data_IF_131337295516
#
_entry.id   IF_131337295516
#
_cell.length_a   1.000
_cell.length_b   1.000
_cell.length_c   1.000
_cell.angle_alpha   90.00
_cell.angle_beta   90.00
_cell.angle_gamma   90.00
#
_symmetry.space_group_name_H-M   'P 1'
#
loop_
_entity.id
_entity.type
_entity.pdbx_description
1 polymer ?
#
# COMPACT_ATOMS: atom_id res chain seq x y z
N UNK A 1 -2.59 33.69 -30.59
CA UNK A 1 -3.45 32.27 -29.78
C UNK A 1 -4.40 32.14 -30.87
N UNK A 2 -4.50 31.10 -31.26
CA UNK A 2 -5.02 30.00 -32.22
C UNK A 2 -6.04 29.67 -30.88
N UNK A 3 -6.98 29.54 -30.90
CA UNK A 3 -7.75 28.85 -29.60
C UNK A 3 -7.22 27.59 -29.97
N UNK A 4 -7.26 26.31 -28.89
CA UNK A 4 -7.57 25.00 -29.07
C UNK A 4 -8.68 24.37 -29.90
N UNK A 5 -8.91 23.59 -30.86
CA UNK A 5 -10.39 23.05 -31.50
C UNK A 5 -10.69 22.78 -30.40
N UNK A 6 -12.19 22.60 -30.31
CA UNK A 6 -13.63 22.27 -29.36
C UNK A 6 -12.96 20.42 -29.91
N UNK A 7 -12.26 20.03 -30.75
CA UNK A 7 -11.78 18.31 -30.52
C UNK A 7 -10.82 17.95 -29.62
N UNK A 8 -9.57 19.11 -29.67
CA UNK A 8 -8.61 19.55 -28.37
C UNK A 8 -9.45 18.89 -27.22
N UNK A 9 -9.92 20.07 -26.95
CA UNK A 9 -10.67 20.26 -25.89
C UNK A 9 -11.23 18.99 -25.06
N UNK A 10 -12.01 18.34 -26.10
CA UNK A 10 -12.54 16.59 -25.71
C UNK A 10 -11.26 15.67 -25.86
N UNK A 11 -10.11 15.95 -26.29
CA UNK A 11 -9.17 14.94 -26.83
C UNK A 11 -8.66 15.20 -24.75
N UNK A 12 -8.23 16.31 -24.49
CA UNK A 12 -7.70 16.89 -23.05
C UNK A 12 -8.38 16.27 -21.87
N UNK A 13 -9.69 16.17 -21.89
CA UNK A 13 -10.71 15.65 -20.98
C UNK A 13 -10.58 14.18 -21.15
N UNK A 14 -9.70 13.50 -21.96
CA UNK A 14 -9.02 12.13 -21.89
C UNK A 14 -7.92 11.82 -21.46
N UNK A 15 -7.20 12.90 -20.74
CA UNK A 15 -5.93 13.20 -20.39
C UNK A 15 -6.00 12.01 -19.03
N UNK A 16 -4.69 11.27 -19.04
CA UNK A 16 -4.30 10.44 -17.99
C UNK A 16 -2.49 10.99 -17.67
N UNK A 17 -2.73 11.67 -16.20
CA UNK A 17 -1.76 11.80 -15.83
C UNK A 17 -0.45 10.61 -15.56
N UNK A 18 0.48 10.80 -16.30
CA UNK A 18 1.93 9.70 -15.86
C UNK A 18 2.67 10.17 -14.93
N UNK A 19 2.76 9.07 -14.21
CA UNK A 19 4.14 9.60 -12.79
C UNK A 19 5.00 8.26 -13.07
N UNK A 20 6.16 8.44 -12.87
CA UNK A 20 7.57 7.37 -12.84
C UNK A 20 7.74 8.08 -11.17
N UNK A 21 7.92 6.07 -10.89
CA UNK A 21 8.50 6.08 -9.69
C UNK A 21 9.99 6.91 -9.43
N UNK A 22 10.47 7.21 -8.79
CA UNK A 22 12.13 7.52 -8.76
C UNK A 22 12.79 6.41 -8.27
N UNK A 23 14.32 6.00 -8.70
CA UNK A 23 15.21 5.15 -7.86
C UNK A 23 14.76 4.74 -6.10
N UNK A 24 14.58 3.68 -5.74
CA UNK A 24 15.06 3.48 -4.45
C UNK A 24 16.20 3.72 -3.82
N UNK A 25 16.24 4.51 -2.87
CA UNK A 25 17.55 5.30 -2.42
C UNK A 25 18.18 6.21 -3.10
N UNK A 26 17.21 6.91 -3.74
CA UNK A 26 17.61 8.67 -4.29
C UNK A 26 18.25 9.45 -2.93
N UNK A 27 17.61 9.26 -1.79
CA UNK A 27 17.58 9.92 -0.79
C UNK A 27 18.59 8.42 0.17
N UNK A 28 19.97 8.31 -0.10
CA UNK A 28 20.65 7.67 1.35
C UNK A 28 19.75 7.23 2.87
N UNK A 29 20.36 5.76 3.04
CA UNK A 29 19.91 5.78 4.62
C UNK A 29 20.69 6.65 6.07
N UNK A 30 21.46 7.08 5.32
CA UNK A 30 21.85 8.28 6.10
C UNK A 30 21.73 9.56 6.26
N UNK A 31 20.38 9.90 5.09
CA UNK A 31 19.86 11.33 4.69
C UNK A 31 20.66 12.12 3.69
N UNK A 32 21.43 11.76 3.04
CA UNK A 32 22.12 12.09 1.93
C UNK A 32 20.97 12.32 0.71
N UNK A 33 21.54 13.45 -0.11
CA UNK A 33 20.75 13.38 -1.64
C UNK A 33 22.43 12.89 -2.32
N UNK A 34 22.64 12.05 -2.78
CA UNK A 34 23.55 11.87 -3.85
C UNK A 34 23.19 12.08 -5.40
N UNK A 35 24.03 12.37 -6.24
CA UNK A 35 24.08 12.10 -7.42
C UNK A 35 23.10 13.22 -8.10
N UNK A 36 23.16 14.00 -7.76
CA UNK A 36 22.25 15.13 -8.17
C UNK A 36 22.33 15.72 -9.77
N UNK A 37 22.86 15.95 -10.08
CA UNK A 37 23.30 16.05 -11.32
C UNK A 37 22.96 14.98 -12.44
N UNK A 38 23.34 13.42 -12.11
CA UNK A 38 22.93 12.14 -12.77
C UNK A 38 21.39 12.22 -12.73
N UNK A 39 20.57 12.31 -11.56
CA UNK A 39 18.98 12.74 -10.95
C UNK A 39 18.71 14.02 -12.25
N UNK A 40 19.11 15.13 -12.30
CA UNK A 40 18.21 16.10 -13.12
C UNK A 40 18.36 15.95 -14.42
N UNK A 41 19.59 15.21 -15.05
CA UNK A 41 19.31 14.87 -16.69
C UNK A 41 18.36 13.86 -16.60
N UNK A 42 18.25 13.10 -15.53
CA UNK A 42 17.02 11.79 -15.83
C UNK A 42 15.57 12.08 -15.70
N UNK A 43 15.61 13.47 -15.19
CA UNK A 43 14.10 14.12 -14.92
C UNK A 43 13.87 15.33 -15.95
N UNK A 44 14.90 15.56 -16.64
CA UNK A 44 15.13 16.58 -17.90
C UNK A 44 14.15 15.43 -19.01
N UNK A 45 15.33 14.03 -19.43
CA UNK A 45 14.46 13.10 -20.41
C UNK A 45 13.14 13.20 -19.96
N UNK A 46 12.55 12.44 -18.89
CA UNK A 46 11.07 12.59 -18.23
C UNK A 46 10.62 13.44 -18.95
N UNK A 47 10.45 14.62 -18.26
CA UNK A 47 10.19 15.91 -19.15
C UNK A 47 9.75 16.00 -20.18
N UNK A 48 11.01 15.90 -20.88
CA UNK A 48 11.09 16.19 -22.60
C UNK A 48 10.20 14.94 -23.32
N UNK A 49 9.80 13.84 -22.28
CA UNK A 49 8.93 12.82 -23.28
C UNK A 49 7.44 13.41 -22.77
N UNK A 50 7.28 14.29 -22.04
CA UNK A 50 5.54 14.58 -21.46
C UNK A 50 5.28 13.79 -20.02
N UNK A 51 6.32 13.55 -19.72
CA UNK A 51 5.90 12.90 -18.10
C UNK A 51 5.36 13.84 -16.91
N UNK A 52 3.89 13.69 -16.69
CA UNK A 52 3.80 15.22 -15.79
C UNK A 52 4.37 15.40 -14.03
N UNK A 53 5.61 14.09 -13.63
CA UNK A 53 5.42 14.03 -12.71
C UNK A 53 6.40 12.71 -12.01
N UNK A 54 6.70 12.60 -10.85
CA UNK A 54 7.29 11.96 -10.36
C UNK A 54 6.75 10.74 -8.78
N UNK A 55 6.93 10.13 -8.14
CA UNK A 55 6.47 9.11 -7.14
C UNK A 55 7.59 9.04 -6.26
N UNK A 56 8.26 9.03 -5.14
CA UNK A 56 9.31 8.87 -4.13
C UNK A 56 8.42 8.93 -2.42
N UNK A 57 9.54 7.49 -2.01
CA UNK A 57 9.31 7.19 -0.60
C UNK A 57 9.56 8.21 -0.28
N UNK A 58 8.88 8.99 1.15
CA UNK A 58 9.66 9.60 2.38
C UNK A 58 9.66 8.95 3.32
N UNK A 59 11.16 7.91 3.42
CA UNK A 59 11.22 7.25 4.32
C UNK A 59 11.34 7.50 5.76
N UNK A 60 10.46 6.84 6.61
CA UNK A 60 10.26 7.25 7.88
C UNK A 60 11.38 7.01 8.86
N UNK A 61 11.91 5.72 8.51
CA UNK A 61 13.56 5.24 8.81
C UNK A 61 14.81 6.39 8.89
N UNK A 62 14.76 7.22 7.95
CA UNK A 62 15.70 8.31 7.35
C UNK A 62 14.94 9.78 8.12
N UNK A 63 14.14 9.77 8.03
CA UNK A 63 14.08 11.62 8.60
C UNK A 63 13.64 11.07 10.25
N UNK A 64 13.48 9.99 10.80
CA UNK A 64 13.13 10.23 12.29
C UNK A 64 13.76 9.01 12.84
N UNK A 65 15.15 9.09 12.13
CA UNK A 65 16.45 8.21 12.51
C UNK A 65 17.01 8.91 14.37
N UNK A 66 16.84 9.52 14.51
CA UNK A 66 17.68 9.79 15.67
C UNK A 66 16.80 10.23 16.77
N UNK A 67 15.50 10.27 17.00
CA UNK A 67 15.20 9.40 17.91
C UNK A 67 13.54 10.05 17.67
N UNK A 68 12.71 10.38 18.81
CA UNK A 68 11.41 10.51 18.67
C UNK A 68 11.14 12.28 18.47
N UNK A 69 10.20 12.39 17.32
CA UNK A 69 10.11 13.92 17.09
C UNK A 69 11.45 14.66 16.44
N UNK A 70 12.22 13.97 16.56
CA UNK A 70 14.12 14.40 15.68
C UNK A 70 13.66 14.51 14.04
N UNK A 71 13.25 14.94 13.14
CA UNK A 71 13.28 14.85 11.92
C UNK A 71 14.24 16.28 11.36
N UNK A 72 14.94 15.20 10.55
CA UNK A 72 15.50 15.82 9.20
C UNK A 72 14.92 15.90 7.92
N UNK A 73 14.53 16.77 7.51
CA UNK A 73 13.87 16.89 6.45
C UNK A 73 14.93 17.54 5.08
N UNK A 74 16.49 17.58 5.52
CA UNK A 74 17.19 18.71 4.65
C UNK A 74 17.45 17.92 3.38
N UNK A 75 17.44 16.68 3.15
CA UNK A 75 18.03 15.91 1.92
C UNK A 75 16.30 15.76 1.06
N UNK A 76 15.41 15.33 1.57
CA UNK A 76 14.17 15.33 1.09
C UNK A 76 13.78 16.79 0.42
N UNK A 77 14.25 17.83 1.23
CA UNK A 77 14.01 19.27 0.84
C UNK A 77 14.62 19.85 -0.53
N UNK A 78 16.30 19.42 -0.58
CA UNK A 78 16.91 19.70 -1.72
C UNK A 78 16.70 18.44 -2.73
N UNK A 79 15.75 17.73 -3.05
CA UNK A 79 15.17 16.55 -4.27
C UNK A 79 14.09 17.44 -4.57
N UNK A 80 13.12 17.91 -3.57
CA UNK A 80 12.07 18.39 -4.24
C UNK A 80 12.11 19.95 -5.09
N UNK A 81 13.25 20.21 -4.59
CA UNK A 81 13.87 21.37 -4.83
C UNK A 81 14.09 21.16 -6.66
N UNK A 82 15.20 19.82 -7.00
CA UNK A 82 15.01 19.38 -7.88
C UNK A 82 14.43 19.35 -8.88
N UNK A 83 13.12 18.69 -8.52
CA UNK A 83 12.06 18.09 -9.23
C UNK A 83 11.38 18.74 -9.63
N UNK A 84 11.09 20.25 -8.71
CA UNK A 84 10.48 21.55 -9.12
C UNK A 84 11.18 22.49 -10.01
N UNK A 85 12.22 22.47 -10.01
CA UNK A 85 12.93 23.15 -11.07
C UNK A 85 13.31 22.18 -12.54
N UNK A 86 13.16 21.25 -12.91
CA UNK A 86 13.21 20.44 -13.77
C UNK A 86 11.03 20.41 -14.37
N UNK A 87 10.49 20.88 -13.50
CA UNK A 87 9.05 21.47 -14.06
C UNK A 87 8.21 19.98 -13.79
N UNK A 88 8.60 19.30 -13.15
CA UNK A 88 7.77 17.84 -12.70
C UNK A 88 6.82 18.03 -11.43
N UNK A 89 5.38 17.31 -11.42
CA UNK A 89 4.79 17.40 -10.51
C UNK A 89 5.50 16.11 -9.16
N UNK A 90 5.23 16.15 -7.84
CA UNK A 90 5.69 14.95 -7.31
C UNK A 90 4.68 14.86 -6.37
N UNK A 91 4.70 12.99 -5.97
CA UNK A 91 3.44 12.25 -5.48
C UNK A 91 4.44 11.38 -4.35
N UNK A 92 4.12 12.35 -3.13
CA UNK A 92 5.03 12.09 -1.67
C UNK A 92 4.22 10.88 -1.12
N UNK A 93 5.38 9.74 -1.00
CA UNK A 93 4.86 8.46 -0.29
C UNK A 93 5.24 8.29 1.37
N UNK A 94 4.19 8.81 2.26
CA UNK A 94 4.55 8.68 3.90
C UNK A 94 5.00 6.89 4.61
N UNK A 95 6.23 6.83 3.99
CA UNK A 95 6.82 5.25 3.65
C UNK A 95 7.31 4.89 5.04
N UNK A 96 5.80 4.84 6.31
CA UNK A 96 6.03 4.37 7.42
C UNK A 96 6.55 2.56 7.93
N UNK A 97 7.19 1.86 6.56
CA UNK A 97 7.70 0.45 6.30
C UNK A 97 9.17 0.83 5.72
N UNK A 98 10.18 -0.30 6.12
CA UNK A 98 10.86 -0.85 5.87
C UNK A 98 11.13 -1.32 4.15
N UNK A 99 11.79 -0.53 3.34
CA UNK A 99 12.64 -0.43 1.82
C UNK A 99 13.50 -2.30 2.16
N UNK A 100 13.63 -2.84 1.62
CA UNK A 100 14.25 -4.36 1.62
C UNK A 100 13.36 -4.70 1.98
N UNK A 101 13.50 -6.50 1.44
CA UNK A 101 13.22 -7.79 1.86
C UNK A 101 12.09 -8.23 0.89
N UNK A 102 11.29 -7.52 0.07
CA UNK A 102 10.34 -7.48 -0.82
C UNK A 102 10.93 -7.64 -2.37
N UNK A 103 10.00 -7.96 -3.11
CA UNK A 103 10.02 -8.11 -4.56
C UNK A 103 10.63 -6.83 -5.26
N UNK A 104 11.82 -6.74 -5.94
CA UNK A 104 12.51 -5.66 -6.57
C UNK A 104 13.08 -4.30 -5.41
N UNK A 105 13.51 -4.92 -4.13
CA UNK A 105 13.84 -4.03 -3.00
C UNK A 105 15.84 -3.93 -3.53
N UNK A 106 16.30 -3.07 -3.68
CA UNK A 106 17.86 -2.53 -3.82
C UNK A 106 18.55 -2.50 -2.61
N UNK A 107 17.70 -1.51 -1.19
CA UNK A 107 18.56 -1.16 -0.89
C UNK A 107 17.94 -1.43 0.57
N UNK A 108 18.37 -1.71 1.89
CA UNK A 108 17.77 -1.66 2.86
C UNK A 108 17.87 -0.39 3.95
N UNK A 109 16.84 0.15 4.45
CA UNK A 109 16.22 1.38 4.79
C UNK A 109 14.92 0.57 5.93
N UNK A 110 15.79 0.43 7.16
CA UNK A 110 14.87 -0.02 8.29
C UNK A 110 13.73 0.76 8.89
N UNK A 111 12.64 0.83 9.48
CA UNK A 111 11.82 1.62 10.34
C UNK A 111 13.02 1.90 11.24
N UNK A 112 12.89 3.73 12.22
CA UNK A 112 13.87 3.82 12.93
C UNK A 112 14.39 2.94 13.88
N UNK A 113 15.71 3.03 14.15
CA UNK A 113 16.23 2.07 15.05
C UNK A 113 15.75 2.58 16.62
N UNK A 114 15.33 3.21 17.25
CA UNK A 114 14.61 3.61 18.29
C UNK A 114 13.41 2.85 18.86
N UNK A 115 12.24 2.62 17.41
CA UNK A 115 11.36 1.77 17.49
C UNK A 115 11.75 0.73 17.59
N UNK A 116 12.86 -0.31 16.63
CA UNK A 116 12.98 -1.33 16.89
C UNK A 116 13.56 -1.75 18.21
N UNK A 117 14.63 -0.90 18.57
CA UNK A 117 14.66 -1.39 20.40
C UNK A 117 13.66 -1.53 21.20
N UNK A 118 12.77 -0.99 20.85
CA UNK A 118 11.02 -1.42 21.80
C UNK A 118 11.06 -2.91 21.22
N UNK A 119 11.01 -3.04 20.28
CA UNK A 119 10.68 -4.20 19.80
C UNK A 119 11.57 -5.51 20.25
N UNK A 120 12.60 -5.23 20.91
CA UNK A 120 14.09 -5.89 21.61
C UNK A 120 13.17 -6.56 23.13
N UNK A 121 12.25 -5.33 23.68
CA UNK A 121 12.05 -5.29 25.00
C UNK A 121 10.65 -6.49 24.96
N UNK A 122 9.76 -5.51 23.73
CA UNK A 122 8.41 -6.15 23.91
C UNK A 122 8.03 -6.48 21.78
N UNK A 123 8.88 -7.66 21.63
CA UNK A 123 8.57 -7.87 20.30
C UNK A 123 7.46 -8.27 19.20
N UNK A 124 6.11 -8.49 20.45
CA UNK A 124 4.56 -8.13 19.59
C UNK A 124 4.20 -7.19 19.28
N UNK A 125 5.09 -6.08 18.99
CA UNK A 125 4.75 -4.61 18.52
C UNK A 125 5.03 -4.93 17.02
N UNK A 126 5.54 -5.52 16.55
CA UNK A 126 5.32 -6.36 15.08
C UNK A 126 4.79 -7.45 14.21
N UNK A 127 4.12 -7.61 13.83
CA UNK A 127 2.97 -8.46 12.79
C UNK A 127 3.84 -10.18 12.91
N UNK A 128 3.00 -11.52 13.57
CA UNK A 128 3.26 -12.28 13.91
C UNK A 128 2.80 -13.71 13.40
N UNK A 129 3.42 -14.17 12.34
CA UNK A 129 2.94 -15.32 11.68
C UNK A 129 2.86 -16.81 13.00
N UNK A 130 2.09 -17.54 13.03
CA UNK A 130 1.46 -18.83 14.22
C UNK A 130 3.11 -19.23 14.42
N UNK A 131 3.78 -19.54 13.95
CA UNK A 131 5.51 -19.87 14.40
C UNK A 131 6.09 -18.78 15.19
N UNK A 132 5.26 -17.97 15.56
CA UNK A 132 6.10 -16.95 16.22
C UNK A 132 7.34 -15.97 15.77
N UNK A 133 7.44 -16.12 14.34
CA UNK A 133 7.88 -15.15 13.46
C UNK A 133 7.79 -13.79 13.76
N UNK A 134 8.78 -12.97 13.66
CA UNK A 134 8.55 -11.70 14.06
C UNK A 134 8.83 -10.90 12.48
N UNK A 135 7.84 -10.45 11.71
CA UNK A 135 8.40 -9.43 10.63
C UNK A 135 8.31 -7.99 10.84
N UNK A 136 9.69 -7.57 10.98
CA UNK A 136 9.99 -5.95 11.62
C UNK A 136 10.04 -4.86 10.47
N UNK A 137 9.72 -5.22 9.02
CA UNK A 137 9.25 -4.30 8.20
C UNK A 137 8.17 -2.88 8.53
N UNK A 138 6.99 -3.22 9.94
CA UNK A 138 6.08 -2.63 9.92
C UNK A 138 5.43 -3.06 11.40
N UNK A 139 5.15 -2.07 11.89
CA UNK A 139 4.19 -2.17 13.21
C UNK A 139 3.16 -3.01 12.84
N UNK A 140 2.89 -4.04 14.13
CA UNK A 140 1.60 -4.35 13.94
C UNK A 140 0.14 -3.59 14.44
N UNK A 141 -0.85 -3.51 13.57
CA UNK A 141 -2.18 -2.25 14.14
C UNK A 141 -2.55 -3.08 15.25
N UNK A 142 -2.42 -4.27 15.91
CA UNK A 142 -3.03 -4.34 16.96
C UNK A 142 -2.12 -3.18 17.87
N UNK A 143 -0.69 -2.41 17.93
CA UNK A 143 -0.44 -1.34 18.62
C UNK A 143 -0.85 0.32 17.69
N UNK A 144 -1.13 -0.07 17.39
CA UNK A 144 -2.08 1.69 16.28
C UNK A 144 -2.28 2.69 17.56
N UNK A 145 -2.95 2.04 19.09
CA UNK A 145 -3.54 2.92 19.69
C UNK A 145 -2.84 2.78 21.04
N UNK A 146 -1.57 1.61 21.31
CA UNK A 146 -0.67 1.62 22.42
C UNK A 146 -0.02 2.55 22.65
N UNK A 147 0.30 3.41 23.67
CA UNK A 147 1.21 4.08 23.75
C UNK A 147 2.68 3.72 24.00
N UNK A 148 3.05 2.63 23.38
CA UNK A 148 4.64 2.23 23.57
C UNK A 148 5.82 2.92 23.77
N UNK A 149 5.57 3.80 22.51
CA UNK A 149 6.16 4.47 21.97
C UNK A 149 6.96 5.86 22.55
N UNK A 150 7.57 6.00 23.90
CA UNK A 150 8.12 7.27 24.71
C UNK A 150 6.57 7.38 24.65
N UNK A 151 5.77 7.04 25.16
CA UNK A 151 4.38 7.74 25.64
C UNK A 151 3.32 8.21 24.69
N UNK A 152 3.74 7.76 23.44
CA UNK A 152 3.41 7.79 22.13
C UNK A 152 2.49 6.28 21.61
N UNK A 153 1.74 6.46 20.72
CA UNK A 153 1.10 5.39 20.08
C UNK A 153 1.42 5.33 18.50
N UNK A 154 1.44 3.85 17.68
CA UNK A 154 1.98 4.05 16.30
C UNK A 154 0.91 5.21 15.83
N UNK A 155 -0.22 5.43 15.95
CA UNK A 155 -0.94 6.76 14.51
C UNK A 155 -0.33 7.62 14.77
N UNK A 156 -0.43 8.24 16.49
CA UNK A 156 0.70 9.52 16.64
C UNK A 156 1.77 9.46 16.34
N UNK A 157 2.62 8.30 15.96
CA UNK A 157 3.62 8.49 15.32
C UNK A 157 3.65 9.15 13.63
N UNK A 158 2.77 8.21 13.47
CA UNK A 158 2.16 8.25 11.99
C UNK A 158 1.85 10.19 11.97
N UNK A 159 0.89 10.53 12.44
CA UNK A 159 0.11 12.18 12.85
C UNK A 159 1.48 12.79 12.90
N UNK A 160 2.15 12.86 13.73
CA UNK A 160 3.39 13.55 13.95
C UNK A 160 4.18 13.98 12.92
N UNK A 161 4.59 12.97 12.16
CA UNK A 161 5.25 12.12 10.83
C UNK A 161 4.85 13.69 10.07
N UNK A 162 2.89 12.99 9.74
CA UNK A 162 2.30 14.08 8.17
C UNK A 162 2.64 15.57 8.41
N UNK A 163 2.36 15.62 10.03
CA UNK A 163 2.29 16.69 10.59
C UNK A 163 3.43 17.88 10.20
N UNK A 164 4.88 17.64 10.85
CA UNK A 164 5.92 17.95 10.24
C UNK A 164 6.12 18.06 9.14
N UNK A 165 6.22 17.05 8.64
CA UNK A 165 6.16 17.04 6.32
C UNK A 165 5.31 18.64 5.73
N UNK A 166 4.39 18.63 6.44
CA UNK A 166 3.42 19.19 6.09
C UNK A 166 3.85 20.93 6.44
N UNK A 167 4.27 21.28 7.55
CA UNK A 167 4.67 22.28 7.81
C UNK A 167 6.58 22.46 7.63
N UNK A 168 7.35 21.73 6.79
CA UNK A 168 8.61 21.27 6.53
C UNK A 168 8.31 21.35 4.61
N UNK A 169 7.76 21.35 4.67
CA UNK A 169 7.06 21.18 2.68
C UNK A 169 6.06 22.42 2.55
N UNK A 170 6.01 23.55 3.35
CA UNK A 170 4.80 24.11 3.25
C UNK A 170 4.98 24.86 2.02
N UNK A 171 6.19 25.18 1.69
CA UNK A 171 6.00 25.89 0.08
C UNK A 171 6.14 25.25 -1.01
N UNK A 172 6.72 24.18 -0.88
CA UNK A 172 6.37 23.37 -2.43
C UNK A 172 4.90 22.61 -1.95
N UNK A 173 4.19 22.78 -0.88
CA UNK A 173 2.54 22.14 -1.02
C UNK A 173 1.77 23.39 -1.89
N UNK A 174 2.25 24.34 -1.21
CA UNK A 174 1.77 25.84 -1.73
C UNK A 174 1.75 26.81 -3.29
N UNK A 175 2.46 26.12 -3.56
CA UNK A 175 2.92 26.04 -4.96
C UNK A 175 2.55 25.15 -5.85
N UNK A 176 2.06 24.41 -5.38
CA UNK A 176 1.29 23.07 -5.58
C UNK A 176 2.15 22.07 -6.53
N UNK A 177 3.07 22.00 -6.17
CA UNK A 177 4.09 20.95 -6.86
C UNK A 177 4.15 19.81 -6.21
N UNK A 178 3.28 19.09 -5.11
CA UNK A 178 2.94 18.30 -4.03
C UNK A 178 1.67 18.16 -4.52
N UNK A 179 1.53 17.03 -5.50
CA UNK A 179 0.46 16.56 -6.14
C UNK A 179 -0.88 15.82 -5.40
N UNK A 180 -0.17 14.90 -4.58
CA UNK A 180 -0.80 13.78 -3.53
C UNK A 180 -0.12 13.41 -2.55
N UNK A 181 -0.66 12.76 -1.30
CA UNK A 181 0.16 12.59 -0.28
C UNK A 181 -0.37 10.86 -0.44
N UNK A 182 0.74 9.77 -0.44
CA UNK A 182 0.25 8.15 -0.47
C UNK A 182 0.28 8.19 1.00
N UNK A 183 -0.28 7.96 1.45
CA UNK A 183 -0.33 7.00 3.35
C UNK A 183 -0.03 5.95 2.99
N UNK A 184 1.59 5.58 3.58
CA UNK A 184 1.85 3.81 3.84
C UNK A 184 0.62 3.64 5.40
N UNK A 185 0.07 2.07 5.03
CA UNK A 185 -0.59 1.72 6.13
C UNK A 185 -0.37 0.53 5.78
N UNK A 186 1.07 -0.19 6.14
CA UNK A 186 1.27 -1.66 5.71
C UNK A 186 2.70 -1.99 5.42
N UNK A 187 3.46 -3.01 5.15
CA UNK A 187 4.05 -3.35 4.18
C UNK A 187 4.32 -3.40 3.05
N UNK A 188 5.43 -2.45 2.31
CA UNK A 188 6.00 -2.05 1.12
C UNK A 188 4.80 -0.83 1.11
N UNK A 189 4.04 -0.15 1.75
CA UNK A 189 3.27 0.71 2.03
C UNK A 189 2.07 0.29 1.82
N UNK A 190 1.42 -0.97 1.57
CA UNK A 190 0.29 -1.02 0.83
C UNK A 190 -0.76 -1.40 2.60
N UNK A 191 -2.26 -1.40 2.48
CA UNK A 191 -2.85 -1.56 3.25
C UNK A 191 -3.15 -3.27 3.14
N UNK A 192 -2.19 -4.13 3.64
CA UNK A 192 -2.65 -5.37 3.95
C UNK A 192 -1.45 -6.22 5.43
N UNK A 193 -1.19 -7.33 5.43
CA UNK A 193 -0.69 -7.84 6.39
C UNK A 193 0.60 -8.19 5.06
N UNK A 194 1.49 -8.28 5.97
CA UNK A 194 2.46 -8.80 5.37
C UNK A 194 2.79 -10.58 5.25
N UNK A 195 1.74 -11.08 4.72
CA UNK A 195 1.39 -12.20 4.71
C UNK A 195 2.11 -13.28 3.60
N UNK A 196 3.31 -12.60 2.54
CA UNK A 196 4.08 -13.23 1.41
C UNK A 196 5.64 -12.65 1.90
N UNK A 197 6.15 -13.20 2.98
CA UNK A 197 7.25 -12.06 3.58
C UNK A 197 8.38 -13.09 2.52
N UNK A 198 9.36 -12.36 1.72
CA UNK A 198 10.48 -13.74 1.28
C UNK A 198 11.62 -13.74 2.30
N UNK A 199 11.63 -12.82 2.83
CA UNK A 199 12.79 -13.08 4.18
C UNK A 199 12.17 -14.31 5.65
N UNK A 200 10.87 -14.66 4.78
CA UNK A 200 10.70 -15.60 5.82
C UNK A 200 10.44 -17.12 5.00
N UNK A 201 11.21 -17.17 3.78
CA UNK A 201 11.17 -18.02 2.81
C UNK A 201 9.59 -18.76 1.72
N UNK A 202 8.85 -17.03 1.96
CA UNK A 202 7.47 -17.51 1.22
C UNK A 202 8.14 -17.82 -0.51
N UNK A 203 7.38 -18.32 -1.45
CA UNK A 203 7.92 -17.67 -2.90
C UNK A 203 6.31 -18.53 -3.70
N UNK A 204 6.66 -17.20 -4.65
CA UNK A 204 5.23 -17.33 -5.04
C UNK A 204 5.07 -18.99 -5.86
N UNK A 205 4.02 -19.37 -6.02
CA UNK A 205 2.34 -18.59 -5.54
C UNK A 205 2.39 -19.44 -4.30
N UNK A 206 2.73 -19.35 -3.23
CA UNK A 206 2.19 -19.65 -1.95
C UNK A 206 1.28 -19.18 -1.69
N UNK A 207 -0.07 -19.67 -0.64
CA UNK A 207 -0.74 -18.93 0.13
C UNK A 207 -0.67 -17.84 0.65
N UNK A 208 0.50 -17.77 1.69
CA UNK A 208 0.84 -16.96 2.12
C UNK A 208 0.69 -17.45 3.99
N UNK A 209 0.50 -16.38 4.89
CA UNK A 209 0.29 -16.82 6.50
C UNK A 209 -0.68 -15.87 6.99
N UNK A 210 -1.50 -16.23 8.30
CA UNK A 210 -2.09 -14.97 8.69
C UNK A 210 -0.89 -14.28 9.55
N UNK A 211 -1.57 -13.15 9.59
CA UNK A 211 -0.27 -12.34 10.64
C UNK A 211 -1.15 -11.80 11.75
N UNK A 212 -2.04 -12.34 12.55
CA UNK A 212 -2.39 -11.72 13.44
C UNK A 212 -2.09 -12.63 15.11
N UNK A 213 -0.83 -13.01 14.84
CA UNK A 213 -0.54 -13.98 16.26
C UNK A 213 0.44 -13.13 17.28
N UNK A 214 0.66 -11.88 17.17
CA UNK A 214 0.96 -10.75 18.20
C UNK A 214 -0.03 -11.22 19.03
N UNK A 215 0.95 -10.67 20.74
CA UNK A 215 -0.22 -10.80 21.74
C UNK A 215 -1.58 -9.61 21.87
N UNK A 216 -1.01 -8.59 21.62
CA UNK A 216 -2.24 -7.47 21.01
C UNK A 216 -3.70 -8.06 20.02
N UNK A 217 -3.16 -8.43 18.74
CA UNK A 217 -3.97 -8.63 18.21
C UNK A 217 -4.87 -10.44 18.30
N UNK A 218 -3.79 -11.26 19.49
CA UNK A 218 -4.61 -12.32 19.99
C UNK A 218 -5.92 -11.65 20.93
N UNK A 219 -5.14 -11.58 21.70
CA UNK A 219 -5.68 -10.71 22.83
C UNK A 219 -6.97 -10.13 22.02
N UNK A 220 -7.14 -9.13 21.54
CA UNK A 220 -8.31 -8.57 20.90
C UNK A 220 -9.27 -9.63 19.72
N UNK A 221 -8.86 -10.88 19.23
CA UNK A 221 -9.44 -11.73 18.85
C UNK A 221 -10.09 -12.57 19.95
N UNK A 222 -9.84 -12.44 20.91
CA UNK A 222 -10.28 -13.49 22.30
C UNK A 222 -11.57 -12.78 22.79
N UNK A 223 -11.12 -11.66 22.73
CA UNK A 223 -12.39 -10.87 23.36
C UNK A 223 -13.56 -10.97 22.52
N UNK A 224 -12.90 -10.63 21.17
CA UNK A 224 -14.18 -10.51 20.18
C UNK A 224 -14.86 -11.90 20.13
N UNK A 225 -14.19 -12.98 20.07
CA UNK A 225 -14.83 -14.10 20.11
C UNK A 225 -15.97 -14.47 21.74
N UNK A 226 -15.21 -14.11 22.54
CA UNK A 226 -16.25 -14.21 24.07
C UNK A 226 -17.45 -13.26 23.63
N UNK A 227 -16.85 -11.88 23.27
CA UNK A 227 -18.39 -11.20 23.06
C UNK A 227 -19.25 -11.84 22.46
N UNK A 228 -18.86 -12.65 21.21
CA UNK A 228 -19.86 -13.21 19.87
C UNK A 228 -20.13 -14.54 20.72
N UNK A 229 -20.39 -14.49 22.29
CA UNK A 229 -20.98 -15.78 22.43
C UNK A 229 -19.60 -17.06 22.28
N UNK A 230 -18.76 -17.17 22.01
CA UNK A 230 -18.22 -18.30 21.52
C UNK A 230 -16.53 -18.22 22.01
N UNK A 231 -16.31 -18.01 23.48
CA UNK A 231 -15.10 -18.29 24.18
C UNK A 231 -13.78 -19.18 23.90
N UNK A 232 -14.68 -20.14 23.17
CA UNK A 232 -13.68 -21.56 22.54
C UNK A 232 -12.83 -21.19 21.69
N UNK A 233 -13.38 -20.12 20.44
CA UNK A 233 -12.82 -19.98 19.87
C UNK A 233 -11.32 -19.30 19.68
N UNK A 234 -10.37 -19.70 18.63
CA UNK A 234 -9.08 -19.67 18.87
C UNK A 234 -8.46 -19.05 17.07
N UNK A 235 -7.74 -18.42 17.16
CA UNK A 235 -7.44 -18.14 15.49
C UNK A 235 -7.15 -19.41 14.77
N UNK A 236 -7.23 -19.31 13.95
CA UNK A 236 -6.72 -21.04 12.85
C UNK A 236 -5.21 -21.27 13.30
N UNK A 237 -5.58 -22.75 13.48
CA UNK A 237 -4.74 -23.38 13.55
C UNK A 237 -4.35 -24.98 11.93
N UNK A 238 -4.94 -24.74 11.05
CA UNK A 238 -5.64 -25.56 9.96
C UNK A 238 -5.42 -24.54 9.03
N UNK A 239 -4.66 -23.07 8.57
CA UNK A 239 -4.38 -22.59 7.46
C UNK A 239 -3.23 -22.91 6.93
N UNK A 240 -1.92 -23.96 7.25
CA UNK A 240 -0.84 -24.56 6.43
C UNK A 240 0.16 -23.53 6.82
N UNK A 241 1.20 -22.79 5.75
CA UNK A 241 1.95 -22.69 5.97
C UNK A 241 2.74 -21.77 4.78
N UNK A 242 3.19 -20.96 4.65
CA UNK A 242 3.86 -19.84 3.49
C UNK A 242 3.45 -20.61 2.33
N UNK A 243 3.79 -21.63 1.58
CA UNK A 243 4.35 -22.29 0.83
C UNK A 243 3.12 -23.53 -0.22
N UNK A 244 2.02 -23.44 1.25
CA UNK A 244 1.36 -24.52 0.78
C UNK A 244 0.05 -23.76 -0.20
N UNK A 245 -0.73 -25.52 -0.61
CA UNK A 245 -2.01 -24.56 -1.79
C UNK A 245 -2.98 -24.87 -1.04
N UNK A 246 -4.38 -24.35 -1.57
CA UNK A 246 -5.66 -23.92 -0.59
C UNK A 246 -6.09 -25.36 -0.60
N UNK A 247 -5.60 -26.34 -1.55
CA UNK A 247 -6.42 -27.76 -1.03
C UNK A 247 -5.77 -28.56 -0.28
N UNK A 248 -4.29 -28.28 0.37
CA UNK A 248 -3.86 -29.00 0.99
C UNK A 248 -3.69 -28.61 2.49
N UNK A 249 -4.75 -27.76 2.58
CA UNK A 249 -4.65 -27.19 3.85
C UNK A 249 -6.48 -27.65 4.21
N UNK A 250 -6.65 -27.42 5.68
CA UNK A 250 -8.20 -27.85 6.52
C UNK A 250 -8.61 -26.65 6.32
N UNK A 251 -8.02 -25.10 6.86
CA UNK A 251 -8.82 -24.06 6.55
C UNK A 251 -9.22 -23.49 4.74
N UNK A 252 -8.61 -24.04 3.57
CA UNK A 252 -8.63 -23.41 2.44
C UNK A 252 -9.43 -24.61 1.17
N UNK A 253 -9.31 -25.50 1.93
CA UNK A 253 -9.48 -26.35 0.91
C UNK A 253 -11.09 -26.32 0.63
N UNK A 254 -11.84 -27.47 -0.66
CA UNK A 254 -13.25 -27.38 -0.51
C UNK A 254 -14.28 -27.76 0.75
N UNK A 255 -15.03 -26.86 0.61
CA UNK A 255 -15.42 -26.82 1.84
C UNK A 255 -14.77 -26.58 3.52
N UNK A 256 -13.92 -25.78 3.37
CA UNK A 256 -13.26 -26.35 4.43
C UNK A 256 -13.82 -24.98 5.28
N UNK A 257 -12.65 -25.00 6.20
CA UNK A 257 -12.83 -23.77 7.78
C UNK A 257 -13.16 -22.33 7.43
N UNK A 258 -12.56 -21.63 6.45
CA UNK A 258 -13.27 -20.67 5.41
C UNK A 258 -14.57 -20.54 5.30
N UNK A 259 -15.42 -21.26 5.11
CA UNK A 259 -16.94 -21.71 5.08
C UNK A 259 -17.88 -21.70 6.64
N UNK A 260 -16.93 -21.96 7.61
CA UNK A 260 -17.36 -22.04 8.51
C UNK A 260 -18.15 -21.18 9.29
N UNK A 261 -18.76 -21.17 10.51
CA UNK A 261 -19.07 -20.47 11.16
C UNK A 261 -17.57 -19.42 11.70
N UNK A 262 -17.00 -20.22 12.67
CA UNK A 262 -15.43 -19.47 13.13
C UNK A 262 -14.69 -19.18 12.17
N UNK A 263 -14.63 -19.33 11.11
CA UNK A 263 -13.76 -18.80 9.65
C UNK A 263 -14.56 -17.65 9.41
N UNK A 264 -15.48 -17.72 9.10
CA UNK A 264 -16.39 -16.58 8.32
C UNK A 264 -16.75 -15.08 9.46
N UNK A 265 -16.88 -15.72 10.63
CA UNK A 265 -16.13 -14.70 11.90
C UNK A 265 -14.56 -13.73 11.89
N UNK A 266 -13.88 -14.94 12.43
CA UNK A 266 -12.43 -15.36 12.27
C UNK A 266 -12.28 -14.17 10.83
N UNK A 267 -12.24 -14.48 9.59
CA UNK A 267 -12.07 -13.88 8.47
C UNK A 267 -12.50 -11.95 8.24
N UNK A 268 -13.74 -12.00 8.60
CA UNK A 268 -14.47 -10.62 8.96
C UNK A 268 -13.82 -9.94 10.13
N UNK A 269 -13.35 -10.52 11.38
CA UNK A 269 -12.59 -9.48 11.84
C UNK A 269 -11.43 -9.27 11.34
N UNK A 270 -10.55 -10.19 11.21
CA UNK A 270 -8.88 -10.15 10.77
C UNK A 270 -9.30 -8.75 9.53
N UNK A 271 -10.03 -8.86 8.01
CA UNK A 271 -10.02 -7.77 6.92
C UNK A 271 -10.24 -6.43 8.04
N UNK A 272 -11.86 -6.47 8.85
CA UNK A 272 -12.21 -5.21 9.39
C UNK A 272 -11.11 -4.45 10.60
N UNK A 273 -9.92 -5.11 10.98
CA UNK A 273 -9.11 -4.85 11.54
C UNK A 273 -7.71 -3.88 10.88
N UNK A 274 -7.88 -4.42 9.63
CA UNK A 274 -7.10 -4.04 8.37
C UNK A 274 -7.59 -2.32 8.04
N UNK A 275 -8.95 -2.43 8.04
CA UNK A 275 -10.00 -1.77 7.34
C UNK A 275 -10.26 -0.15 8.27
N UNK A 276 -10.02 -0.66 9.76
CA UNK A 276 -10.22 0.30 10.76
C UNK A 276 -8.62 0.76 10.64
N UNK A 277 -7.79 0.34 10.59
CA UNK A 277 -6.02 1.01 10.71
C UNK A 277 -5.73 1.87 9.31
N UNK A 278 -6.85 1.03 8.54
CA UNK A 278 -6.63 2.49 7.14
C UNK A 278 -7.62 3.63 7.42
N UNK A 279 -8.75 3.92 8.17
CA UNK A 279 -9.88 4.66 8.50
C UNK A 279 -9.01 5.57 8.94
N UNK A 280 -8.36 5.21 10.35
CA UNK A 280 -7.68 6.30 11.71
C UNK A 280 -6.56 6.54 11.26
N UNK A 281 -5.39 6.10 10.25
CA UNK A 281 -3.91 6.63 9.66
C UNK A 281 -4.82 7.93 8.72
N UNK A 282 -6.05 7.54 8.22
CA UNK A 282 -6.67 8.43 6.73
C UNK A 282 -6.83 9.58 7.92
N UNK A 283 -7.83 9.20 8.81
CA UNK A 283 -8.24 10.41 9.50
C UNK A 283 -7.39 11.28 10.21
N UNK A 284 -6.00 10.67 10.51
CA UNK A 284 -4.66 11.59 11.27
C UNK A 284 -3.67 12.63 9.55
N UNK A 285 -4.30 11.72 8.64
CA UNK A 285 -3.39 12.22 7.27
C UNK A 285 -4.25 13.87 6.67
N UNK A 286 -5.85 13.56 6.94
CA UNK A 286 -6.65 14.58 6.74
C UNK A 286 -6.70 15.55 7.64
N UNK A 287 -6.29 15.45 9.17
CA UNK A 287 -5.94 16.64 9.75
C UNK A 287 -4.88 17.19 9.54
N UNK A 288 -3.51 16.07 9.23
CA UNK A 288 -2.54 16.73 8.92
C UNK A 288 -2.24 17.59 7.67
N UNK A 289 -3.00 17.20 6.92
CA UNK A 289 -3.00 18.15 5.16
C UNK A 289 -4.22 18.90 5.42
N UNK A 290 -4.95 19.00 6.23
CA UNK A 290 -6.62 20.01 5.87
C UNK A 290 -6.35 21.36 5.38
N UNK A 291 -6.13 21.63 4.48
CA UNK A 291 -6.43 23.34 3.36
C UNK A 291 -4.91 22.92 2.53
N UNK A 292 -4.20 21.98 2.33
CA UNK A 292 -3.41 21.87 1.28
C UNK A 292 -4.09 21.39 0.18
N UNK A 293 -3.10 21.93 -1.16
CA UNK A 293 -4.42 21.69 -2.53
C UNK A 293 -3.59 19.98 -2.57
N UNK A 294 -3.95 18.92 -2.27
CA UNK A 294 -3.16 17.52 -2.32
C UNK A 294 -4.27 16.98 -2.18
N UNK A 295 -4.22 15.86 -3.08
CA UNK A 295 -5.21 14.28 -2.51
C UNK A 295 -4.44 13.68 -1.93
N UNK A 296 -5.39 12.68 -1.09
CA UNK A 296 -4.72 11.76 0.37
C UNK A 296 -4.73 10.32 -1.12
N UNK A 297 -4.23 9.73 -0.80
CA UNK A 297 -3.87 8.29 -1.72
C UNK A 297 -3.56 7.03 -0.47
N UNK A 298 -3.68 5.88 -0.58
CA UNK A 298 -3.38 4.74 -0.19
C UNK A 298 -3.55 3.23 -1.26
N UNK A 299 -2.52 2.90 -0.94
CA UNK A 299 -1.48 1.85 -1.98
C UNK A 299 -2.66 0.44 -1.55
N UNK A 300 -3.24 -0.23 -2.02
CA UNK A 300 -3.92 -1.43 -2.03
C UNK A 300 -3.46 -2.88 -3.07
N UNK A 301 -2.79 -3.85 -2.74
CA UNK A 301 -2.26 -4.78 -3.55
C UNK A 301 -3.14 -5.76 -3.88
N UNK A 302 -2.44 -5.54 -5.35
CA UNK A 302 -2.96 -6.65 -6.26
C UNK A 302 -2.78 -8.53 -5.94
N UNK A 303 -3.40 -8.83 -5.06
CA UNK A 303 -3.31 -9.72 -5.09
C UNK A 303 -3.30 -11.43 -5.81
N UNK A 304 -3.07 -11.20 -7.00
CA UNK A 304 -3.77 -12.11 -8.51
C UNK A 304 -3.68 -13.69 -8.48
N UNK A 305 -2.93 -13.88 -7.72
CA UNK A 305 -2.68 -15.94 -7.23
C UNK A 305 -3.95 -15.85 -5.87
N UNK A 306 -4.01 -17.34 -6.79
CA UNK A 306 -5.29 -18.12 -6.22
C UNK A 306 -6.76 -17.57 -6.43
N UNK A 307 -6.40 -16.29 -7.28
CA UNK A 307 -7.90 -15.55 -7.25
C UNK A 307 -9.04 -16.00 -8.36
N UNK A 308 -8.47 -17.29 -9.17
CA UNK A 308 -9.37 -18.52 -9.62
C UNK A 308 -9.66 -19.59 -8.91
N UNK A 309 -8.73 -19.44 -7.89
CA UNK A 309 -9.50 -20.79 -6.57
C UNK A 309 -10.44 -20.11 -5.91
N UNK A 310 -11.34 -21.05 -5.75
CA UNK A 310 -13.17 -20.33 -4.58
C UNK A 310 -12.78 -19.99 -3.63
N UNK A 311 -11.55 -20.29 -2.66
CA UNK A 311 -11.16 -19.99 -1.11
C UNK A 311 -10.78 -18.52 -1.48
N UNK A 312 -10.00 -17.84 -2.68
CA UNK A 312 -8.96 -16.90 -2.79
C UNK A 312 -8.09 -16.77 -1.73
N UNK A 313 -7.11 -17.97 -1.36
CA UNK A 313 -6.37 -17.80 -0.05
C UNK A 313 -5.38 -16.49 0.34
N UNK A 314 -4.81 -16.46 -1.14
CA UNK A 314 -3.85 -15.96 -0.67
C UNK A 314 -3.77 -13.85 -0.39
N UNK A 315 -5.60 -13.82 -1.21
CA UNK A 315 -6.48 -12.48 -0.78
C UNK A 315 -6.66 -12.47 0.78
N UNK A 316 -6.99 -14.00 1.03
CA UNK A 316 -7.74 -13.76 2.33
C UNK A 316 -6.40 -13.74 3.62
N UNK A 317 -5.38 -14.53 3.48
CA UNK A 317 -4.21 -14.00 4.37
C UNK A 317 -3.68 -12.62 4.07
N UNK A 318 -3.65 -12.14 3.18
CA UNK A 318 -3.79 -10.77 3.29
C UNK A 318 -4.34 -9.48 3.49
N UNK A 319 -5.41 -10.10 4.05
CA UNK A 319 -6.53 -9.36 4.92
C UNK A 319 -7.39 -8.76 3.77
N UNK A 320 -7.53 -9.48 2.56
CA UNK A 320 -8.95 -9.10 1.51
C UNK A 320 -9.56 -9.93 1.93
N UNK A 321 -10.68 -10.00 2.82
CA UNK A 321 -11.81 -10.88 2.34
C UNK A 321 -12.45 -11.12 1.19
N UNK A 322 -11.86 -11.10 -0.32
CA UNK A 322 -12.67 -11.27 -1.14
C UNK A 322 -12.88 -12.93 -1.41
N UNK A 323 -14.24 -13.07 -2.19
CA UNK A 323 -14.72 -14.46 -2.57
C UNK A 323 -15.35 -14.07 -3.44
N UNK A 324 -15.82 -15.00 -4.71
CA UNK A 324 -17.07 -15.22 -5.50
C UNK A 324 -18.37 -14.23 -5.10
N UNK A 325 -19.08 -14.66 -3.98
CA UNK A 325 -19.72 -14.21 -3.38
C UNK A 325 -19.91 -13.12 -2.56
N UNK A 326 -18.41 -12.14 -2.24
CA UNK A 326 -18.11 -11.64 -1.53
C UNK A 326 -17.29 -10.74 -2.19
N UNK A 327 -17.20 -9.20 -2.30
CA UNK A 327 -16.73 -8.03 -2.59
C UNK A 327 -15.36 -7.65 -1.60
N UNK A 328 -14.26 -8.57 -1.37
CA UNK A 328 -13.59 -7.84 -0.49
C UNK A 328 -13.03 -6.43 -0.74
N UNK A 329 -12.38 -5.67 -1.96
CA UNK A 329 -12.27 -4.46 -2.35
C UNK A 329 -13.73 -3.36 -1.98
N UNK A 330 -14.36 -3.78 -2.49
CA UNK A 330 -15.22 -2.67 -2.21
C UNK A 330 -15.13 -1.63 -0.55
N UNK A 331 -14.96 -2.52 0.67
CA UNK A 331 -15.47 -2.44 1.90
C UNK A 331 -13.71 -0.90 1.89
N UNK A 332 -12.65 -1.47 1.15
CA UNK A 332 -12.03 -0.35 1.49
C UNK A 332 -12.12 0.77 -0.05
N UNK A 333 -12.38 0.81 -0.76
CA UNK A 333 -13.08 1.87 -1.46
C UNK A 333 -13.75 2.85 -0.64
N UNK A 334 -14.57 1.94 0.18
CA UNK A 334 -15.84 2.90 0.80
C UNK A 334 -14.76 3.80 1.99
N UNK A 335 -14.11 3.04 2.23
CA UNK A 335 -13.41 3.67 3.35
C UNK A 335 -12.26 5.20 3.21
N UNK A 336 -11.54 4.67 1.89
CA UNK A 336 -11.19 5.58 1.17
C UNK A 336 -11.58 6.72 0.64
N UNK A 337 -12.86 6.74 0.29
CA UNK A 337 -14.58 7.43 -0.22
C UNK A 337 -14.70 8.70 0.55
N UNK A 338 -14.44 8.28 1.92
CA UNK A 338 -14.58 9.08 3.24
C UNK A 338 -14.02 10.25 3.54
N UNK A 339 -12.54 9.68 2.97
CA UNK A 339 -11.30 10.51 3.34
C UNK A 339 -11.18 11.10 2.01
N UNK A 340 -11.84 11.61 0.66
CA UNK A 340 -11.10 12.17 -0.39
C UNK A 340 -10.20 11.45 -0.81
N UNK A 341 -9.51 10.55 -0.06
CA UNK A 341 -8.36 9.73 -0.96
C UNK A 341 -8.51 8.58 -1.66
N UNK A 342 -7.73 8.62 -2.70
CA UNK A 342 -8.04 7.93 -4.35
C UNK A 342 -7.36 6.41 -3.67
N UNK A 343 -7.80 5.73 -3.71
CA UNK A 343 -7.30 4.27 -3.85
C UNK A 343 -6.41 3.87 -4.71
N UNK A 344 -5.31 3.18 -4.99
CA UNK A 344 -3.97 3.43 -5.74
C UNK A 344 -3.81 1.29 -5.84
N UNK A 345 -4.36 1.37 -7.01
CA UNK A 345 -3.89 -0.20 -7.27
C UNK A 345 -3.04 -0.59 -8.36
N UNK A 346 -2.61 -1.72 -8.20
CA UNK A 346 -1.04 -2.44 -8.80
C UNK A 346 -2.01 -3.75 -10.15
N UNK A 347 -1.02 -4.29 -10.36
CA UNK A 347 -1.02 -5.37 -11.93
C UNK A 347 -1.52 -4.76 -12.96
N UNK A 348 -1.96 -3.61 -13.24
CA UNK A 348 -2.23 -3.18 -14.54
C UNK A 348 -1.63 -3.71 -16.16
N UNK A 349 -0.42 -3.68 -15.66
CA UNK A 349 0.12 -4.65 -16.54
C UNK A 349 0.54 -5.97 -17.12
N UNK A 350 -0.71 -6.41 -16.39
CA UNK A 350 -0.51 -7.99 -16.32
C UNK A 350 -1.21 -8.83 -16.81
N UNK A 351 -1.29 -9.40 -17.66
CA UNK A 351 -2.09 -10.80 -18.52
C UNK A 351 -2.04 -12.03 -17.36
N UNK A 352 -3.30 -12.83 -17.63
CA UNK A 352 -3.31 -13.83 -17.22
C UNK A 352 -2.26 -15.29 -18.11
N UNK A 353 -2.02 -15.05 -19.14
CA UNK A 353 -1.49 -15.79 -20.13
C UNK A 353 -0.16 -15.86 -19.62
N UNK A 354 0.52 -14.77 -18.98
CA UNK A 354 1.62 -14.59 -18.58
C UNK A 354 2.29 -15.21 -17.19
N UNK A 355 0.77 -16.04 -16.39
CA UNK A 355 0.96 -16.36 -14.68
C UNK A 355 1.31 -18.04 -15.56
N UNK A 356 1.63 -18.40 -14.28
CA UNK A 356 1.64 -20.10 -14.15
C UNK A 356 0.60 -20.34 -13.90
N UNK A 357 -0.05 -21.53 -14.49
CA UNK A 357 -1.49 -21.96 -14.56
C UNK A 357 -1.74 -22.79 -12.74
N UNK A 358 -0.37 -23.46 -12.54
CA UNK A 358 -0.51 -24.04 -11.15
C UNK A 358 -0.58 -22.82 -10.03
N UNK A 359 -0.78 -21.23 -10.12
CA UNK A 359 -0.86 -20.23 -9.25
C UNK A 359 -2.40 -19.73 -9.54
N UNK A 360 -3.18 -20.40 -10.36
CA UNK A 360 -4.61 -20.18 -10.02
C UNK A 360 -4.85 -18.77 -10.51
N UNK A 361 -3.50 -17.65 -11.08
CA UNK A 361 -4.06 -16.22 -11.46
C UNK A 361 -4.68 -16.06 -11.90
N UNK A 362 -5.63 -14.48 -11.56
CA UNK A 362 -6.45 -14.15 -12.67
C UNK A 362 -6.38 -12.55 -11.83
N UNK A 363 -4.72 -11.46 -12.79
CA UNK A 363 -4.80 -10.30 -12.99
C UNK A 363 -5.63 -9.56 -13.25
N UNK A 364 -6.08 -9.80 -14.47
CA UNK A 364 -7.20 -9.08 -15.53
C UNK A 364 -8.50 -9.36 -14.65
N UNK A 365 -8.77 -10.15 -14.31
CA UNK A 365 -10.27 -10.13 -13.86
C UNK A 365 -10.33 -9.36 -12.04
N UNK A 366 -9.07 -9.58 -11.39
CA UNK A 366 -8.86 -9.10 -10.70
C UNK A 366 -9.00 -7.37 -10.14
N UNK A 367 -7.79 -6.69 -11.65
CA UNK A 367 -7.99 -5.34 -12.16
C UNK A 367 -9.45 -4.90 -12.52
N UNK A 368 -10.20 -5.76 -13.18
CA UNK A 368 -11.60 -5.44 -13.39
C UNK A 368 -12.73 -5.08 -12.51
N UNK A 369 -12.45 -5.92 -11.22
CA UNK A 369 -13.12 -6.31 -10.33
C UNK A 369 -12.79 -4.37 -9.58
N UNK A 370 -11.33 -4.37 -9.19
CA UNK A 370 -11.30 -3.18 -8.19
C UNK A 370 -11.51 -1.50 -9.30
N UNK A 371 -11.46 -1.78 -10.21
CA UNK A 371 -11.80 -1.05 -11.47
C UNK A 371 -13.39 -0.34 -11.69
N UNK A 372 -14.35 -1.74 -11.13
CA UNK A 372 -15.71 -1.43 -11.02
C UNK A 372 -16.00 -0.77 -10.20
N UNK A 373 -15.42 -0.60 -8.74
CA UNK A 373 -15.51 0.28 -7.69
C UNK A 373 -15.68 1.77 -8.43
N UNK A 374 -15.24 1.63 -9.26
CA UNK A 374 -15.29 3.54 -9.74
C UNK A 374 -16.43 3.45 -10.20
N UNK A 375 -17.63 3.08 -10.24
CA UNK A 375 -19.00 3.48 -10.45
C UNK A 375 -19.94 3.64 -9.46
N UNK A 376 -20.65 4.51 -9.78
CA UNK A 376 -21.59 4.61 -8.05
C UNK A 376 -21.77 6.20 -7.25
N UNK A 377 -22.38 6.61 -6.00
CA UNK A 377 -21.92 8.14 -5.90
C UNK A 377 -20.43 7.96 -5.43
N UNK A 378 -19.62 7.17 -5.48
CA UNK A 378 -17.51 7.11 -5.49
C UNK A 378 -17.06 7.60 -6.68
N UNK A 379 -17.62 8.87 -7.52
CA UNK A 379 -16.41 9.18 -8.59
C UNK A 379 -15.31 9.91 -8.21
N UNK A 380 -13.79 9.38 -8.55
CA UNK A 380 -12.55 9.93 -8.62
C UNK A 380 -11.69 9.26 -7.61
N UNK A 381 -11.80 8.29 -7.38
CA UNK A 381 -11.31 7.63 -5.81
C UNK A 381 -9.80 6.11 -6.85
N UNK A 382 -9.95 5.73 -7.84
CA UNK A 382 -9.05 4.89 -8.29
C UNK A 382 -7.87 5.64 -9.27
N UNK A 383 -6.75 5.50 -8.05
CA UNK A 383 -5.82 5.88 -9.45
C UNK A 383 -5.15 4.68 -9.38
N UNK A 384 -4.43 4.34 -10.70
CA UNK A 384 -3.65 3.36 -10.86
C UNK A 384 -2.19 3.88 -11.39
N UNK A 385 -1.37 2.90 -10.45
CA UNK A 385 -0.04 2.97 -10.66
C UNK A 385 0.32 1.92 -11.69
N UNK A 386 1.09 2.53 -12.63
CA UNK A 386 2.14 1.63 -13.28
C UNK A 386 2.98 1.53 -12.75
N UNK A 387 3.63 0.43 -12.34
CA UNK A 387 5.07 0.26 -11.90
C UNK A 387 6.10 0.17 -13.32
N UNK A 388 5.76 1.16 -14.01
CA UNK A 388 7.13 1.62 -14.68
C UNK A 388 8.61 1.42 -14.41
N UNK A 389 8.79 0.31 -13.49
CA UNK A 389 10.36 0.29 -13.18
C UNK A 389 11.35 0.34 -14.27
N UNK A 390 12.35 1.13 -14.39
CA UNK A 390 13.31 1.34 -15.06
C UNK A 390 13.83 -0.31 -15.77
N UNK A 391 13.92 -1.23 -15.12
CA UNK A 391 13.94 -2.37 -15.58
C UNK A 391 13.31 -3.38 -17.17
N UNK A 392 11.96 -3.08 -17.00
CA UNK A 392 10.90 -3.42 -18.05
C UNK A 392 10.07 -2.95 -18.83
N UNK A 393 10.68 -1.76 -19.62
CA UNK A 393 9.82 -1.49 -20.49
C UNK A 393 9.05 -1.94 -21.94
N UNK A 394 8.43 -3.20 -21.72
CA UNK A 394 7.98 -3.94 -22.72
C UNK A 394 7.01 -3.60 -23.52
N UNK A 395 7.18 -2.97 -24.67
CA UNK A 395 5.93 -2.46 -25.44
C UNK A 395 4.44 -3.05 -25.31
N UNK A 396 4.60 -4.66 -25.51
CA UNK A 396 3.28 -5.35 -25.20
C UNK A 396 2.44 -5.23 -24.02
N UNK A 397 3.41 -4.41 -22.33
CA UNK A 397 2.60 -3.77 -20.86
C UNK A 397 2.43 -2.38 -21.14
N UNK A 398 2.81 -1.73 -21.93
CA UNK A 398 1.99 -0.48 -22.04
C UNK A 398 0.52 -0.60 -22.99
N UNK A 399 0.40 -1.46 -24.15
CA UNK A 399 -0.94 -1.30 -24.46
C UNK A 399 -1.62 -2.07 -23.34
N UNK A 400 -1.63 -3.09 -22.64
CA UNK A 400 -2.80 -3.93 -21.94
C UNK A 400 -2.51 -2.23 -20.50
N UNK A 401 -1.78 -1.80 -19.97
CA UNK A 401 -1.52 -0.65 -19.07
C UNK A 401 -2.63 0.79 -20.08
N UNK A 402 -2.87 0.85 -20.96
CA UNK A 402 -3.92 1.83 -22.10
C UNK A 402 -5.02 1.66 -22.11
N UNK A 403 -5.14 0.27 -22.65
CA UNK A 403 -6.28 -0.15 -22.17
C UNK A 403 -6.82 -0.33 -21.06
N UNK A 404 -6.48 -0.84 -20.20
CA UNK A 404 -6.98 -0.25 -18.52
C UNK A 404 -7.14 0.90 -18.28
N UNK A 405 -6.73 1.94 -19.16
CA UNK A 405 -6.55 3.03 -18.69
C UNK A 405 -7.91 3.92 -19.50
N UNK A 406 -7.91 3.38 -20.72
CA UNK A 406 -8.85 3.85 -21.62
C UNK A 406 -10.26 3.75 -21.30
N UNK A 407 -10.29 2.80 -20.94
CA UNK A 407 -11.86 1.57 -20.34
C UNK A 407 -12.09 2.60 -19.28
N UNK A 408 -11.03 3.29 -18.66
CA UNK A 408 -11.69 3.94 -16.83
C UNK A 408 -12.56 5.56 -17.84
N UNK A 409 -11.91 5.94 -18.79
CA UNK A 409 -12.70 7.10 -19.18
C UNK A 409 -13.34 6.84 -19.81
N UNK A 410 -14.10 5.90 -20.68
CA UNK A 410 -15.10 5.87 -21.58
C UNK A 410 -16.40 5.33 -20.71
N UNK A 411 -15.81 5.01 -19.35
CA UNK A 411 -17.20 4.53 -18.29
C UNK A 411 -17.35 5.77 -17.44
N UNK A 412 -16.61 7.06 -17.14
CA UNK A 412 -16.93 7.86 -16.73
C UNK A 412 -17.96 9.04 -17.37
N UNK A 413 -17.83 8.65 -18.82
CA UNK A 413 -18.80 9.36 -19.92
C UNK A 413 -20.42 8.59 -19.59
N UNK A 414 -20.42 7.63 -18.93
CA UNK A 414 -21.67 7.51 -19.35
C UNK A 414 -22.40 7.82 -17.84
#
# INVERSE_FOLDING_TARGET
MQGASKYDEKLLRNYVPLYVMLPLGVITADNVFEGEEKLEKQLKDLRAVGIDGVMVDVWWGIIEAKGPKQYDWSAYRSLFKLVSECDLKIQAIMSFHQCGGNIGDVVDIPIPQWVRDIGETDPDIFYTNRSGNRNKEYLSLGVDHQHLFGGRSAIEMYSDYMKSFRENMADFLEAGQIIDIEVGCGAAGELRYPSYPETQGWVFPGIGEFQCYDKYLKGEFKEAAKNAGHPEWELPDDAGTYNDKPDSTEFFKQNGTYLSEKGKFFLTWYSNKLLMHGDDILDEANKAFVGCKVKLATKVSGLHWWYKHHSHAAELTAGYYNLEDRDGYRPAARILSRHHAVMNFTCLEMRDLEQPAEAKSGPQELVQQARSLNHGPYLDWLRCLSFLTSKNIVVNKLDEYDANLRINMKTLYR
#
